data_IF_776731673380
#
_entry.id   IF_776731673380
#
_cell.length_a   1.000
_cell.length_b   1.000
_cell.length_c   1.000
_cell.angle_alpha   90.00
_cell.angle_beta   90.00
_cell.angle_gamma   90.00
#
_symmetry.space_group_name_H-M   'P 1'
#
loop_
_entity.id
_entity.type
_entity.pdbx_description
1 polymer ?
#
# COMPACT_ATOMS: atom_id res chain seq x y z
N UNK A 1 13.46 12.89 -8.73
CA UNK A 1 12.22 12.98 -7.90
C UNK A 1 11.25 13.17 -8.98
N UNK A 2 11.40 14.19 -9.75
CA UNK A 2 10.16 14.21 -11.09
C UNK A 2 10.16 12.98 -12.50
N UNK A 3 10.93 12.56 -12.30
CA UNK A 3 11.37 11.08 -13.44
C UNK A 3 10.51 10.14 -13.14
N UNK A 4 9.93 9.87 -11.80
CA UNK A 4 9.40 8.92 -11.24
C UNK A 4 7.55 8.68 -12.06
N UNK A 5 6.97 10.48 -11.93
CA UNK A 5 6.33 10.58 -11.99
C UNK A 5 6.11 10.67 -13.28
N UNK A 6 6.73 10.99 -14.19
CA UNK A 6 6.42 11.30 -15.52
C UNK A 6 6.93 9.55 -16.90
N UNK A 7 7.21 8.93 -15.77
CA UNK A 7 7.19 6.94 -16.33
C UNK A 7 6.06 6.75 -17.08
N UNK A 8 6.24 6.65 -18.23
CA UNK A 8 4.93 6.20 -19.27
C UNK A 8 4.41 4.80 -18.50
N UNK A 9 5.29 3.96 -18.12
CA UNK A 9 4.24 2.98 -17.79
C UNK A 9 3.29 3.51 -16.52
N UNK A 10 3.37 3.97 -15.71
CA UNK A 10 2.70 4.92 -14.38
C UNK A 10 1.84 5.95 -14.69
N UNK A 11 1.92 6.55 -16.08
CA UNK A 11 1.11 7.65 -16.38
C UNK A 11 0.08 6.24 -17.29
N UNK A 12 0.58 5.77 -17.94
CA UNK A 12 -0.63 4.64 -18.72
C UNK A 12 -1.52 4.52 -17.53
N UNK A 13 -1.36 3.93 -16.43
CA UNK A 13 -2.24 3.68 -15.36
C UNK A 13 -3.19 4.70 -14.92
N UNK A 14 -3.01 6.06 -15.16
CA UNK A 14 -3.69 6.86 -14.70
C UNK A 14 -4.43 7.04 -16.15
N UNK A 15 -4.47 6.77 -17.34
CA UNK A 15 -5.21 6.78 -18.15
C UNK A 15 -6.82 6.14 -17.53
N UNK A 16 -6.89 5.45 -17.23
CA UNK A 16 -7.77 4.28 -16.74
C UNK A 16 -9.23 5.08 -15.85
N UNK A 17 -8.72 6.49 -15.25
CA UNK A 17 -10.00 7.41 -14.66
C UNK A 17 -10.45 6.64 -13.38
N UNK A 18 -9.43 5.61 -12.58
CA UNK A 18 -9.69 4.85 -11.41
C UNK A 18 -8.42 6.39 -10.40
N UNK A 19 -9.90 6.61 -9.16
CA UNK A 19 -8.84 8.11 -8.75
C UNK A 19 -8.01 6.87 -8.01
N UNK A 20 -6.41 7.02 -7.97
CA UNK A 20 -5.48 7.00 -6.65
C UNK A 20 -6.06 7.64 -5.80
N UNK A 21 -7.19 7.89 -4.69
CA UNK A 21 -7.47 8.31 -3.60
C UNK A 21 -6.21 7.90 -2.74
N UNK A 22 -4.83 8.89 -2.68
CA UNK A 22 -3.78 8.74 -1.57
C UNK A 22 -4.52 8.87 -0.46
N UNK A 23 -5.23 10.03 -0.36
CA UNK A 23 -5.89 10.48 1.46
C UNK A 23 -6.80 9.14 1.56
N UNK A 24 -7.10 8.22 0.70
CA UNK A 24 -8.09 7.01 1.51
C UNK A 24 -7.73 5.89 1.93
N UNK A 25 -5.65 5.70 1.46
CA UNK A 25 -5.41 4.41 1.80
C UNK A 25 -4.33 5.06 2.90
N UNK A 26 -4.21 5.82 3.43
CA UNK A 26 -2.66 5.87 4.47
C UNK A 26 -3.74 5.59 5.70
N UNK A 27 -4.79 6.48 5.92
CA UNK A 27 -5.76 5.56 7.07
C UNK A 27 -6.41 4.18 7.19
N UNK A 28 -6.51 3.95 6.23
CA UNK A 28 -6.74 2.24 5.94
C UNK A 28 -5.62 1.20 6.79
N UNK A 29 -4.35 1.82 6.38
CA UNK A 29 -3.21 1.30 6.80
C UNK A 29 -3.18 1.44 8.18
N UNK A 30 -3.25 2.43 8.92
CA UNK A 30 -3.22 2.79 10.41
C UNK A 30 -4.22 1.87 11.10
N UNK A 31 -5.72 1.94 10.52
CA UNK A 31 -6.49 0.81 11.44
C UNK A 31 -6.36 -0.19 11.07
N UNK A 32 -5.42 -0.79 10.17
CA UNK A 32 -5.12 -2.36 9.87
C UNK A 32 -4.32 -2.40 10.89
N UNK A 33 -3.58 -1.41 10.87
CA UNK A 33 -2.46 -1.84 12.45
C UNK A 33 -3.36 -1.69 13.90
N UNK A 34 -3.88 -0.79 13.86
CA UNK A 34 -4.86 -0.43 15.08
C UNK A 34 -6.34 -0.78 14.60
N UNK A 35 -6.98 -1.65 15.18
CA UNK A 35 -8.66 -1.69 14.75
C UNK A 35 -9.36 -0.31 15.25
N UNK A 36 -10.08 0.66 14.50
CA UNK A 36 -11.08 1.47 15.09
C UNK A 36 -11.89 0.80 16.22
N UNK A 37 -12.28 -0.16 16.05
CA UNK A 37 -13.11 -1.14 17.48
C UNK A 37 -12.74 -0.85 18.94
N UNK A 38 -11.16 -0.70 18.72
CA UNK A 38 -10.65 -1.05 19.86
C UNK A 38 -10.23 1.01 20.00
N UNK A 39 -10.12 1.19 21.88
CA UNK A 39 -9.14 1.92 22.30
C UNK A 39 -7.92 2.12 21.75
N UNK A 40 -7.40 3.09 21.82
CA UNK A 40 -5.70 3.14 21.83
C UNK A 40 -5.28 4.54 22.14
N UNK A 41 -3.92 4.61 22.87
CA UNK A 41 -3.27 5.71 23.48
C UNK A 41 -2.76 6.07 22.62
N UNK A 42 -2.52 7.69 22.74
CA UNK A 42 -2.03 8.60 21.96
C UNK A 42 -0.65 8.04 20.84
N UNK A 43 0.10 7.63 22.00
CA UNK A 43 1.40 7.03 21.77
C UNK A 43 1.44 6.19 20.79
N UNK A 44 0.73 4.89 20.73
CA UNK A 44 0.04 3.96 20.17
C UNK A 44 -0.48 4.17 18.46
N UNK A 45 -1.23 5.03 18.36
CA UNK A 45 -1.68 6.34 17.38
C UNK A 45 -0.81 6.77 16.89
N UNK A 46 0.55 7.34 17.30
CA UNK A 46 1.46 7.94 16.79
C UNK A 46 2.74 7.00 16.31
N UNK A 47 2.85 5.70 16.67
CA UNK A 47 3.72 4.41 16.10
C UNK A 47 2.93 4.50 15.49
N UNK A 48 1.69 4.04 14.97
CA UNK A 48 1.08 3.46 13.86
C UNK A 48 1.11 4.25 12.68
N UNK A 49 0.90 5.79 13.20
CA UNK A 49 0.31 6.38 11.56
C UNK A 49 2.26 6.33 11.21
N UNK A 50 3.18 6.82 11.61
CA UNK A 50 4.19 6.59 11.40
C UNK A 50 5.30 4.98 10.32
N UNK A 51 4.51 3.82 11.40
CA UNK A 51 4.97 2.34 10.51
C UNK A 51 3.57 2.83 9.48
N UNK A 52 2.55 2.95 9.13
CA UNK A 52 1.87 3.36 7.88
C UNK A 52 2.63 4.25 7.09
N UNK A 53 3.01 5.33 7.38
CA UNK A 53 4.08 5.85 6.43
C UNK A 53 4.85 5.34 5.54
N UNK A 54 5.65 3.92 6.07
CA UNK A 54 6.78 3.60 5.61
C UNK A 54 5.76 2.45 4.67
N UNK A 55 4.81 1.70 5.39
CA UNK A 55 4.31 0.37 4.34
C UNK A 55 3.18 1.15 3.70
N UNK A 56 2.84 2.36 3.51
CA UNK A 56 2.03 3.02 2.32
C UNK A 56 3.05 3.57 0.99
N UNK A 57 4.05 4.04 1.65
CA UNK A 57 5.45 4.60 0.51
C UNK A 57 6.03 3.43 0.03
N UNK A 58 6.99 2.17 0.65
CA UNK A 58 7.74 1.41 0.74
C UNK A 58 7.28 0.12 0.65
N UNK A 59 6.05 0.24 1.05
CA UNK A 59 5.76 -1.02 1.29
C UNK A 59 6.16 -1.51 3.04
N UNK A 60 6.48 -2.96 3.45
CA UNK A 60 6.82 -3.60 4.12
C UNK A 60 7.90 -4.37 4.88
N UNK A 61 8.52 -4.20 3.41
CA UNK A 61 10.56 -4.28 3.06
C UNK A 61 10.94 -2.97 3.59
N UNK A 62 10.25 -1.51 3.56
CA UNK A 62 10.65 -0.16 4.03
C UNK A 62 11.24 -0.55 5.98
N UNK A 63 10.86 -1.49 6.57
CA UNK A 63 11.24 -1.43 7.85
C UNK A 63 12.25 -2.05 8.18
N UNK A 64 12.93 -2.42 6.91
CA UNK A 64 14.68 -2.79 7.14
C UNK A 64 15.85 -1.67 7.33
N UNK A 65 15.29 -0.64 6.66
CA UNK A 65 16.10 -0.12 6.73
C UNK A 65 15.66 1.18 8.07
N UNK A 66 14.78 0.77 8.87
CA UNK A 66 14.10 1.10 10.15
C UNK A 66 14.59 0.52 11.46
N UNK A 67 14.77 -1.08 10.69
CA UNK A 67 15.21 -1.75 12.31
C UNK A 67 16.73 -1.88 12.37
N UNK A 68 17.82 -1.45 11.00
CA UNK A 68 19.23 -1.29 11.05
C UNK A 68 19.34 0.25 11.84
N UNK A 69 18.07 1.01 11.73
CA UNK A 69 18.67 2.08 12.34
C UNK A 69 18.65 2.32 14.09
N UNK A 70 17.71 1.22 14.15
CA UNK A 70 17.38 1.01 15.72
C UNK A 70 18.47 -0.49 16.15
N UNK A 71 19.02 -0.56 15.58
CA UNK A 71 19.96 -1.75 15.98
C UNK A 71 19.86 -2.85 15.97
N UNK A 72 18.45 -3.15 15.17
CA UNK A 72 17.69 -4.57 15.14
C UNK A 72 18.52 -5.48 14.35
N UNK A 73 18.79 -6.24 14.35
CA UNK A 73 19.27 -7.13 12.83
C UNK A 73 17.89 -8.03 12.70
N UNK A 74 18.31 -7.81 10.86
CA UNK A 74 17.19 -8.09 9.89
C UNK A 74 17.91 -9.78 9.17
N UNK A 75 17.35 -10.71 10.28
CA UNK A 75 17.37 -12.06 9.33
C UNK A 75 16.73 -12.28 7.92
N UNK A 76 17.41 -13.14 7.50
CA UNK A 76 17.27 -13.58 6.26
C UNK A 76 15.14 -13.94 6.21
N UNK A 77 15.19 -14.58 7.38
CA UNK A 77 13.64 -15.51 7.62
C UNK A 77 13.08 -13.96 7.22
N UNK A 78 13.19 -12.84 8.39
CA UNK A 78 12.80 -11.75 8.63
C UNK A 78 12.42 -11.14 6.93
N UNK A 79 13.50 -10.97 6.43
CA UNK A 79 13.20 -10.39 5.23
C UNK A 79 12.19 -10.94 4.16
N UNK A 80 12.71 -12.13 3.48
CA UNK A 80 11.79 -13.12 3.05
C UNK A 80 10.41 -12.85 3.51
N UNK A 81 10.06 -13.16 5.10
CA UNK A 81 8.74 -12.73 5.12
C UNK A 81 8.06 -11.33 4.66
N UNK A 82 8.93 -10.34 5.14
CA UNK A 82 8.59 -9.13 4.18
C UNK A 82 8.17 -8.59 3.40
N UNK A 83 8.86 -9.21 2.24
CA UNK A 83 8.76 -9.42 1.08
C UNK A 83 7.92 -9.92 0.26
N UNK A 84 7.52 -11.40 1.16
CA UNK A 84 6.11 -12.24 0.77
C UNK A 84 5.21 -11.12 1.06
N UNK A 85 4.85 -10.19 1.77
CA UNK A 85 4.02 -9.59 2.35
C UNK A 85 3.42 -8.36 1.25
N UNK A 86 5.14 -7.90 0.24
CA UNK A 86 4.66 -6.56 -0.45
C UNK A 86 4.15 -7.75 -1.51
N UNK A 87 4.47 -9.06 -1.77
CA UNK A 87 4.83 -9.37 -3.14
C UNK A 87 2.93 -9.65 -3.39
N UNK A 88 2.49 -10.04 -2.29
CA UNK A 88 1.17 -10.76 -1.98
C UNK A 88 -0.23 -9.20 -2.17
N UNK A 89 0.61 -8.42 -1.52
CA UNK A 89 0.00 -7.23 -1.89
C UNK A 89 -0.42 -6.13 -3.14
N UNK A 90 0.93 -6.60 -3.69
CA UNK A 90 0.72 -6.16 -5.22
C UNK A 90 -0.14 -6.79 -6.03
N UNK A 91 0.47 -8.23 -6.16
CA UNK A 91 -0.92 -9.48 -6.60
C UNK A 91 -2.04 -8.91 -6.15
N UNK A 92 -2.92 -8.76 -4.60
CA UNK A 92 -4.36 -8.22 -4.42
C UNK A 92 -4.55 -7.10 -5.47
N UNK A 93 -3.38 -5.97 -5.32
CA UNK A 93 -4.20 -4.75 -6.39
C UNK A 93 -3.97 -4.68 -7.46
N UNK A 94 -3.44 -5.87 -8.29
CA UNK A 94 -3.22 -5.92 -9.42
C UNK A 94 -4.69 -6.50 -9.72
N UNK A 95 -5.16 -7.71 -9.35
CA UNK A 95 -6.10 -8.34 -9.53
C UNK A 95 -7.89 -7.53 -9.17
N UNK A 96 -7.35 -6.88 -8.01
CA UNK A 96 -8.45 -5.78 -7.68
C UNK A 96 -8.80 -4.62 -8.86
N UNK A 97 -7.45 -4.26 -9.80
CA UNK A 97 -7.33 -3.51 -10.91
C UNK A 97 -8.51 -4.37 -12.06
N UNK A 98 -7.49 -5.34 -12.34
CA UNK A 98 -8.26 -6.39 -13.51
C UNK A 98 -10.05 -6.91 -13.21
N UNK A 99 -10.46 -6.73 -11.74
CA UNK A 99 -11.57 -6.72 -11.69
C UNK A 99 -12.46 -5.58 -12.29
N UNK A 100 -12.03 -4.37 -11.86
CA UNK A 100 -12.60 -3.48 -12.18
C UNK A 100 -12.63 -2.78 -13.92
N UNK A 101 -11.75 -3.30 -13.76
CA UNK A 101 -11.71 -3.32 -15.79
C UNK A 101 -12.54 -4.10 -16.35
N UNK A 102 -12.69 -5.28 -15.51
CA UNK A 102 -14.26 -5.84 -16.59
C UNK A 102 -15.09 -5.58 -15.98
N UNK A 103 -15.95 -5.19 -14.60
CA UNK A 103 -16.82 -4.24 -14.14
C UNK A 103 -16.88 -3.30 -15.24
N UNK A 104 -16.35 -2.60 -15.31
CA UNK A 104 -16.48 -1.18 -16.48
C UNK A 104 -16.68 -1.68 -17.73
N UNK A 105 -15.83 -2.68 -18.57
CA UNK A 105 -15.94 -3.14 -19.21
C UNK A 105 -17.82 -3.82 -20.09
N UNK A 106 -18.23 -4.21 -18.59
CA UNK A 106 -19.55 -4.68 -18.33
C UNK A 106 -20.55 -3.94 -18.65
N UNK A 107 -20.46 -2.79 -17.95
CA UNK A 107 -21.14 -1.49 -18.16
C UNK A 107 -21.76 -0.78 -19.06
N UNK A 108 -20.21 -0.58 -19.78
CA UNK A 108 -20.38 0.21 -21.21
C UNK A 108 -21.05 -1.06 -22.31
N UNK A 109 -21.19 -2.33 -22.39
CA UNK A 109 -21.61 -3.47 -23.29
C UNK A 109 -23.40 -2.96 -22.75
N UNK A 110 -23.76 -3.10 -21.89
CA UNK A 110 -25.12 -2.52 -21.32
C UNK A 110 -25.52 -1.52 -21.75
N UNK A 111 -25.16 -0.50 -21.77
CA UNK A 111 -25.74 0.58 -22.41
C UNK A 111 -25.58 1.73 -20.80
N UNK A 112 -25.57 1.23 -20.53
CA UNK A 112 -24.89 1.72 -18.77
C UNK A 112 -24.01 2.90 -18.49
#
# INVERSE_FOLDING_TARGET
MIDTLTNPILLRRCLRGATQNANESINSVVWSILPKSKYHGYRSIRGAAAISSIFFNRGRSGLVKFFDQVGIPVTDELLGALLGKDYKRIEKAENNTQRHDIIKRRKERQGI
#
